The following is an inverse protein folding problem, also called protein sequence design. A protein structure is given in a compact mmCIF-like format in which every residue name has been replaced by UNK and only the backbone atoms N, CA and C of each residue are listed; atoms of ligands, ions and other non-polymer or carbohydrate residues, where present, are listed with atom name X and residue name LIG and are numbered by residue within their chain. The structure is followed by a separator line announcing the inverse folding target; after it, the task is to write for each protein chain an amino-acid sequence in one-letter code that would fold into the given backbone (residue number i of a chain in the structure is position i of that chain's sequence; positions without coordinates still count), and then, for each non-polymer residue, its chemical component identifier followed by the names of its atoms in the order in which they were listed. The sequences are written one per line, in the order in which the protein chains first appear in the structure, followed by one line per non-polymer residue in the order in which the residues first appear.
data_IF_317271984290
#
_entry.id   IF_317271984290
#
_cell.length_a   1.000
_cell.length_b   1.000
_cell.length_c   1.000
_cell.angle_alpha   90.00
_cell.angle_beta   90.00
_cell.angle_gamma   90.00
#
_symmetry.space_group_name_H-M   'P 1'
#
loop_
_entity.id
_entity.type
_entity.pdbx_description
1 polymer ?
#
# COMPACT_ATOMS: atom_id res chain seq x y z
N UNK A 1 9.20 -30.37 -10.10
CA UNK A 1 8.56 -29.23 -10.88
C UNK A 1 8.51 -28.40 -10.36
N UNK A 2 9.47 -27.91 -9.17
CA UNK A 2 9.99 -26.75 -8.79
C UNK A 2 10.50 -25.47 -10.11
N UNK A 3 11.03 -25.85 -11.05
CA UNK A 3 12.05 -25.37 -12.00
C UNK A 3 11.19 -24.91 -13.11
N UNK A 4 9.07 -25.56 -13.18
CA UNK A 4 8.91 -25.34 -14.44
C UNK A 4 7.58 -24.64 -13.62
N UNK A 5 7.44 -23.57 -14.43
CA UNK A 5 6.31 -22.78 -14.63
C UNK A 5 5.21 -22.89 -15.05
N UNK A 6 3.70 -23.52 -14.47
CA UNK A 6 2.68 -23.98 -15.45
C UNK A 6 2.01 -22.14 -15.47
N UNK A 7 1.79 -22.00 -14.45
CA UNK A 7 1.10 -20.69 -14.07
C UNK A 7 2.08 -19.11 -13.94
N UNK A 8 1.86 -18.26 -14.58
CA UNK A 8 2.23 -17.03 -14.15
C UNK A 8 1.32 -16.12 -13.21
N UNK A 9 1.72 -15.86 -12.54
CA UNK A 9 0.94 -15.02 -11.36
C UNK A 9 1.12 -13.28 -11.51
N UNK A 10 -0.16 -12.68 -12.06
CA UNK A 10 -1.03 -11.56 -12.41
C UNK A 10 -1.29 -10.58 -11.13
N UNK A 11 -0.86 -10.01 -10.72
CA UNK A 11 -1.22 -8.85 -9.55
C UNK A 11 -2.53 -8.17 -9.91
N UNK A 12 -3.47 -8.23 -8.87
CA UNK A 12 -4.61 -7.42 -9.17
C UNK A 12 -4.30 -6.38 -9.92
N UNK A 13 -5.79 -5.99 -10.68
CA UNK A 13 -5.55 -4.60 -11.16
C UNK A 13 -5.69 -3.05 -10.59
N UNK A 14 -5.58 -3.35 -9.21
CA UNK A 14 -5.63 -2.53 -8.13
C UNK A 14 -4.05 -2.31 -7.95
N UNK A 15 -3.12 -2.62 -7.99
CA UNK A 15 -1.84 -2.85 -7.77
C UNK A 15 -1.55 -2.02 -9.20
N UNK A 16 -2.24 -2.34 -10.33
CA UNK A 16 -1.31 -1.56 -11.52
C UNK A 16 -2.23 -0.95 -12.00
N UNK A 17 -2.97 0.40 -11.26
CA UNK A 17 -3.37 1.62 -11.96
C UNK A 17 -2.60 2.18 -12.71
N UNK A 18 -4.03 2.49 -14.20
CA UNK A 18 -2.89 3.52 -14.94
C UNK A 18 -2.69 4.77 -14.32
N UNK A 19 -1.26 5.56 -14.62
CA UNK A 19 -1.24 7.03 -14.27
C UNK A 19 -2.04 7.90 -15.54
N UNK A 20 -2.61 8.74 -14.91
CA UNK A 20 -3.20 10.07 -15.74
C UNK A 20 -2.13 11.16 -15.77
N UNK A 21 -1.50 11.94 -16.65
CA UNK A 21 -0.61 12.65 -16.50
C UNK A 21 -1.54 13.77 -17.46
N UNK A 22 -2.16 15.14 -16.97
CA UNK A 22 -3.00 15.70 -17.80
C UNK A 22 -4.55 14.98 -18.41
N UNK A 23 -4.46 15.20 -20.03
CA UNK A 23 -5.85 14.38 -20.46
C UNK A 23 -5.41 13.33 -21.03
N UNK A 24 -3.98 12.91 -20.98
CA UNK A 24 -3.31 11.37 -20.73
C UNK A 24 -3.58 10.58 -20.24
N UNK A 25 -3.64 9.64 -20.36
CA UNK A 25 -3.43 8.04 -19.43
C UNK A 25 -2.68 6.95 -19.84
N UNK A 26 -1.91 6.89 -19.06
CA UNK A 26 -0.31 5.78 -20.07
C UNK A 26 -0.75 4.60 -18.64
N UNK A 27 -0.44 3.78 -19.58
CA UNK A 27 -0.70 1.95 -18.32
C UNK A 27 0.54 1.89 -17.49
N UNK A 28 0.63 1.41 -16.98
CA UNK A 28 1.54 1.12 -15.76
C UNK A 28 2.85 0.10 -16.59
N UNK A 29 3.62 0.50 -16.51
CA UNK A 29 4.69 -0.18 -16.96
C UNK A 29 4.53 -1.83 -17.11
N UNK A 30 4.01 -2.40 -15.75
CA UNK A 30 3.77 -3.88 -15.36
C UNK A 30 3.32 -4.46 -16.70
N UNK A 31 2.07 -3.75 -17.14
CA UNK A 31 1.13 -4.58 -18.37
C UNK A 31 1.88 -4.57 -19.69
N UNK A 32 2.88 -4.34 -19.85
CA UNK A 32 3.77 -4.04 -21.22
C UNK A 32 4.37 -5.39 -21.00
N UNK A 33 4.63 -6.10 -19.78
CA UNK A 33 5.10 -7.22 -20.14
C UNK A 33 4.35 -8.38 -19.80
N UNK A 34 3.46 -7.97 -19.17
CA UNK A 34 2.05 -9.07 -19.03
C UNK A 34 1.77 -9.40 -20.46
N UNK A 35 1.23 -7.92 -21.36
CA UNK A 35 0.77 -8.24 -22.76
C UNK A 35 2.08 -9.29 -23.58
N UNK A 36 3.07 -8.93 -23.68
CA UNK A 36 4.20 -9.41 -24.33
C UNK A 36 4.22 -10.86 -23.93
N UNK A 37 4.36 -11.42 -22.63
CA UNK A 37 3.54 -12.71 -22.36
C UNK A 37 2.36 -13.62 -23.19
N UNK A 38 1.58 -12.69 -22.84
CA UNK A 38 -0.27 -13.23 -23.15
C UNK A 38 -0.15 -12.94 -24.80
N UNK A 39 0.37 -12.49 -25.32
CA UNK A 39 0.71 -12.30 -26.98
C UNK A 39 1.72 -13.36 -27.24
N UNK A 40 2.77 -13.79 -26.88
CA UNK A 40 3.63 -14.77 -27.44
C UNK A 40 2.89 -16.23 -26.92
N UNK A 41 2.28 -16.22 -25.82
CA UNK A 41 1.12 -17.29 -25.33
C UNK A 41 -0.23 -17.67 -26.38
N UNK A 42 -0.63 -16.64 -26.89
CA UNK A 42 -1.55 -16.83 -28.42
C UNK A 42 -0.73 -17.33 -29.54
N UNK A 43 0.12 -16.76 -29.81
CA UNK A 43 1.20 -16.91 -31.02
C UNK A 43 1.88 -18.70 -30.38
N UNK A 44 2.17 -19.50 -29.64
CA UNK A 44 2.38 -20.45 -29.45
C UNK A 44 1.45 -21.29 -29.45
N UNK A 45 0.38 -21.22 -29.43
CA UNK A 45 -1.09 -21.39 -29.40
C UNK A 45 -1.41 -21.43 -30.89
N UNK A 46 -1.38 -20.81 -31.78
CA UNK A 46 -1.95 -20.92 -33.18
C UNK A 46 -0.64 -21.55 -33.40
N UNK A 47 0.87 -21.72 -33.36
CA UNK A 47 1.58 -22.39 -33.84
C UNK A 47 1.39 -23.86 -33.72
N UNK A 48 1.26 -24.63 -32.39
CA UNK A 48 0.47 -25.53 -31.85
C UNK A 48 -0.32 -26.20 -32.65
N UNK A 49 -1.65 -25.71 -33.40
CA UNK A 49 -2.46 -26.00 -33.71
C UNK A 49 -2.01 -26.08 -35.49
N UNK A 50 -1.37 -25.18 -35.28
CA UNK A 50 -0.38 -25.53 -37.14
C UNK A 50 0.28 -27.02 -37.31
N UNK A 51 1.02 -26.83 -36.01
CA UNK A 51 1.76 -28.19 -36.05
C UNK A 51 0.83 -28.99 -35.58
N UNK A 52 0.16 -29.49 -35.02
CA UNK A 52 -1.12 -30.45 -35.06
C UNK A 52 -1.96 -31.01 -36.47
N UNK A 53 -2.02 -29.91 -37.18
CA UNK A 53 -2.71 -30.04 -38.45
C UNK A 53 -1.85 -31.53 -39.26
N UNK A 54 -0.34 -31.22 -39.35
CA UNK A 54 0.24 -31.99 -39.89
C UNK A 54 0.37 -33.69 -39.65
N UNK A 55 0.37 -33.53 -38.08
CA UNK A 55 0.23 -34.99 -36.64
C UNK A 55 -0.96 -35.98 -37.33
N UNK A 56 -2.08 -35.31 -37.63
CA UNK A 56 -3.39 -36.38 -37.74
C UNK A 56 -2.93 -37.01 -39.36
N UNK A 57 -3.23 -38.09 -39.04
CA UNK A 57 -3.67 -39.19 -40.46
C UNK A 57 -4.09 -38.46 -41.47
N UNK A 58 -5.40 -37.94 -41.53
CA UNK A 58 -6.55 -37.27 -41.82
C UNK A 58 -5.98 -35.94 -43.21
N UNK A 59 -5.01 -35.78 -42.81
CA UNK A 59 -4.21 -34.61 -43.29
C UNK A 59 -2.53 -34.91 -44.09
N UNK A 60 -2.74 -36.35 -44.39
CA UNK A 60 -1.47 -36.52 -45.00
C UNK A 60 -2.00 -36.24 -46.75
N UNK A 61 -0.87 -35.82 -47.66
CA UNK A 61 -1.45 -35.53 -48.91
C UNK A 61 -2.00 -36.81 -49.87
N UNK A 62 -3.08 -36.47 -50.56
CA UNK A 62 -3.86 -37.88 -51.32
C UNK A 62 -2.53 -37.42 -51.96
N UNK A 63 -2.30 -38.67 -52.54
CA UNK A 63 -1.23 -39.27 -53.83
C UNK A 63 -2.18 -40.20 -54.88
N UNK A 64 -3.15 -40.21 -54.61
CA UNK A 64 -3.68 -40.94 -55.54
C UNK A 64 -4.35 -40.39 -56.91
N UNK A 65 -4.08 -41.14 -58.28
CA UNK A 65 -3.84 -40.35 -59.30
C UNK A 65 -3.07 -39.83 -59.84
N UNK A 66 -1.91 -39.09 -58.73
CA UNK A 66 -0.52 -38.51 -59.37
C UNK A 66 0.50 -39.12 -60.03
N UNK A 67 0.85 -38.68 -61.26
CA UNK A 67 2.43 -38.93 -61.49
C UNK A 67 3.41 -39.44 -60.47
N UNK A 68 4.35 -40.64 -60.66
CA UNK A 68 5.48 -40.55 -59.29
C UNK A 68 6.47 -39.68 -59.19
N UNK A 69 6.63 -38.58 -60.22
CA UNK A 69 7.43 -37.51 -60.38
C UNK A 69 5.96 -36.26 -59.05
N UNK A 70 4.99 -36.36 -59.65
CA UNK A 70 4.26 -35.32 -59.05
C UNK A 70 4.15 -35.75 -57.65
N UNK A 71 3.70 -36.91 -56.89
CA UNK A 71 3.72 -37.74 -55.49
C UNK A 71 4.42 -37.67 -54.89
N UNK A 72 5.94 -37.35 -55.69
CA UNK A 72 7.49 -37.00 -54.77
C UNK A 72 7.42 -35.62 -54.30
N UNK A 73 6.94 -34.85 -55.58
CA UNK A 73 6.85 -33.53 -55.48
C UNK A 73 6.14 -32.66 -53.98
N UNK A 74 4.77 -33.62 -54.50
CA UNK A 74 3.81 -33.00 -53.28
C UNK A 74 4.42 -33.56 -51.35
N UNK A 75 4.83 -35.36 -51.66
CA UNK A 75 4.89 -35.46 -50.39
C UNK A 75 6.18 -34.71 -50.15
N UNK A 76 7.10 -34.20 -50.45
CA UNK A 76 8.78 -33.11 -50.45
C UNK A 76 8.09 -31.78 -49.67
N UNK A 77 7.24 -30.96 -50.60
CA UNK A 77 6.74 -30.07 -49.91
C UNK A 77 6.26 -30.24 -48.57
N UNK A 78 4.95 -31.22 -48.25
CA UNK A 78 4.42 -31.06 -46.83
C UNK A 78 5.02 -31.75 -46.18
N UNK A 79 6.42 -32.10 -46.19
CA UNK A 79 7.11 -32.28 -45.38
C UNK A 79 7.97 -31.39 -44.99
N UNK A 80 8.53 -30.57 -46.20
CA UNK A 80 9.32 -28.95 -45.59
C UNK A 80 7.98 -28.63 -44.84
N UNK A 81 6.85 -28.29 -45.16
CA UNK A 81 5.76 -27.45 -44.69
C UNK A 81 5.43 -27.95 -43.14
N UNK A 82 5.50 -29.36 -43.03
CA UNK A 82 5.92 -29.95 -41.28
C UNK A 82 6.81 -29.54 -40.47
N UNK A 83 8.25 -29.56 -41.41
CA UNK A 83 9.54 -28.99 -40.76
C UNK A 83 8.75 -27.56 -40.42
N UNK A 84 8.95 -26.72 -41.48
CA UNK A 84 8.47 -25.51 -40.76
C UNK A 84 7.47 -25.03 -39.80
N UNK A 85 6.15 -25.48 -39.69
CA UNK A 85 5.48 -25.21 -38.63
C UNK A 85 6.16 -25.94 -37.55
N UNK A 86 6.90 -27.33 -37.05
CA UNK A 86 7.43 -27.67 -36.11
C UNK A 86 8.62 -26.83 -35.85
N UNK A 87 9.62 -25.78 -36.57
CA UNK A 87 10.44 -24.94 -36.11
C UNK A 87 10.04 -23.43 -35.53
N UNK A 88 8.71 -23.11 -36.49
CA UNK A 88 7.93 -22.27 -35.98
C UNK A 88 7.26 -22.39 -34.11
N UNK A 89 7.01 -23.66 -34.01
CA UNK A 89 6.62 -23.70 -32.55
C UNK A 89 7.84 -23.80 -31.92
N UNK A 90 8.83 -24.52 -32.54
CA UNK A 90 10.22 -24.44 -30.63
C UNK A 90 10.45 -22.76 -30.79
N UNK A 91 10.27 -22.03 -32.31
CA UNK A 91 10.63 -20.30 -31.94
C UNK A 91 9.86 -19.77 -31.48
N UNK A 92 8.59 -20.06 -31.43
CA UNK A 92 7.90 -19.40 -30.35
C UNK A 92 7.50 -20.19 -28.62
N UNK A 93 8.23 -21.08 -28.91
CA UNK A 93 8.05 -21.61 -27.45
C UNK A 93 9.01 -20.93 -26.32
N UNK A 94 10.64 -20.17 -27.64
CA UNK A 94 11.59 -19.79 -26.93
C UNK A 94 11.17 -18.39 -26.81
N UNK A 95 10.55 -17.97 -27.51
CA UNK A 95 9.98 -16.29 -27.45
C UNK A 95 9.35 -16.31 -26.08
N UNK A 96 8.05 -17.60 -25.71
CA UNK A 96 7.69 -17.44 -24.63
C UNK A 96 8.47 -17.45 -23.87
N UNK A 97 9.34 -18.51 -23.61
CA UNK A 97 10.48 -18.56 -22.14
C UNK A 97 11.04 -16.92 -22.11
N UNK A 98 11.81 -16.77 -23.65
CA UNK A 98 12.23 -15.09 -22.92
C UNK A 98 11.26 -13.88 -22.92
N UNK A 99 10.04 -13.83 -23.16
CA UNK A 99 8.91 -13.25 -22.59
C UNK A 99 8.67 -13.29 -21.00
N UNK A 100 8.65 -14.47 -20.34
CA UNK A 100 8.54 -14.69 -19.11
C UNK A 100 9.69 -14.68 -18.48
N UNK A 101 10.85 -14.97 -18.96
CA UNK A 101 12.35 -14.53 -18.15
C UNK A 101 12.18 -12.88 -18.09
N UNK A 102 11.97 -12.18 -19.28
CA UNK A 102 11.76 -10.53 -19.23
C UNK A 102 11.05 -10.26 -17.80
N UNK A 103 9.32 -10.93 -17.59
CA UNK A 103 8.63 -10.32 -16.97
C UNK A 103 9.17 -10.58 -15.17
N UNK A 104 10.21 -11.46 -15.54
CA UNK A 104 10.63 -12.38 -13.38
C UNK A 104 11.65 -11.56 -13.53
N UNK A 105 13.01 -11.19 -14.29
CA UNK A 105 13.95 -10.56 -14.28
C UNK A 105 14.22 -9.51 -15.66
N UNK A 106 13.67 -8.46 -15.44
CA UNK A 106 13.61 -7.54 -16.67
C UNK A 106 15.57 -7.22 -17.23
N UNK A 107 16.12 -7.43 -16.77
CA UNK A 107 17.81 -7.50 -16.67
C UNK A 107 18.08 -8.58 -17.91
N UNK A 108 17.60 -9.43 -18.33
CA UNK A 108 17.39 -11.02 -19.07
C UNK A 108 16.50 -9.91 -20.80
N UNK A 109 15.91 -8.63 -20.91
CA UNK A 109 15.62 -8.61 -22.06
C UNK A 109 16.39 -8.11 -22.75
N UNK A 110 16.55 -8.65 -23.86
CA UNK A 110 17.32 -9.05 -25.12
C UNK A 110 17.08 -7.53 -26.12
N UNK A 111 16.34 -7.03 -26.20
CA UNK A 111 15.91 -5.69 -26.73
C UNK A 111 16.79 -4.65 -25.86
N UNK A 112 17.66 -3.73 -26.71
CA UNK A 112 18.46 -2.84 -26.34
C UNK A 112 17.72 -1.44 -25.73
N UNK A 113 17.69 -1.45 -24.44
CA UNK A 113 16.61 -0.14 -23.80
C UNK A 113 16.84 1.67 -24.62
N UNK A 114 16.46 1.56 -25.59
CA UNK A 114 16.70 3.27 -25.85
C UNK A 114 16.54 4.06 -24.72
N UNK A 115 18.25 4.86 -25.91
CA UNK A 115 18.83 5.80 -24.52
C UNK A 115 17.81 6.65 -24.11
N UNK A 116 17.73 7.14 -22.52
CA UNK A 116 16.90 7.72 -21.57
C UNK A 116 15.82 7.34 -21.27
N UNK A 117 15.55 5.90 -21.68
CA UNK A 117 14.28 5.43 -21.01
C UNK A 117 14.57 4.24 -19.72
N UNK A 118 14.26 4.73 -18.83
CA UNK A 118 14.11 3.58 -17.26
C UNK A 118 13.77 2.21 -18.03
N UNK A 119 14.17 1.36 -17.65
CA UNK A 119 13.61 -0.37 -18.12
C UNK A 119 12.52 -0.63 -17.41
N UNK A 120 11.45 -1.10 -17.90
CA UNK A 120 10.36 -1.71 -16.89
C UNK A 120 10.69 -3.05 -16.00
N UNK A 121 10.34 -2.49 -14.98
CA UNK A 121 11.07 -3.26 -13.48
C UNK A 121 10.21 -4.61 -13.43
N UNK A 122 11.01 -5.57 -13.79
CA UNK A 122 10.45 -6.77 -13.85
C UNK A 122 10.13 -7.32 -12.03
N UNK A 123 9.76 -8.43 -11.95
CA UNK A 123 9.77 -8.71 -10.69
C UNK A 123 10.40 -9.11 -9.56
N UNK A 124 11.84 -8.96 -9.97
CA UNK A 124 13.02 -9.18 -9.43
C UNK A 124 13.59 -8.18 -8.78
N UNK A 125 13.24 -6.87 -9.71
CA UNK A 125 13.33 -5.67 -9.57
C UNK A 125 12.56 -5.28 -8.36
N UNK A 126 11.29 -5.49 -8.44
CA UNK A 126 10.63 -4.69 -7.21
C UNK A 126 10.76 -5.56 -6.03
N UNK A 127 11.89 -6.38 -5.75
CA UNK A 127 11.92 -7.27 -4.70
C UNK A 127 13.79 -6.72 -4.26
N UNK A 128 14.44 -6.39 -5.44
CA UNK A 128 15.59 -6.35 -4.53
C UNK A 128 16.16 -4.90 -4.41
N UNK A 129 17.48 -4.43 -3.75
CA UNK A 129 17.71 -3.43 -3.85
C UNK A 129 17.32 -2.47 -2.85
N UNK A 130 17.83 -1.51 -2.47
CA UNK A 130 17.37 -0.39 -1.63
C UNK A 130 15.53 0.30 -2.10
N UNK A 131 15.20 0.30 -3.10
CA UNK A 131 14.04 0.63 -3.81
C UNK A 131 13.19 -0.80 -3.64
N UNK A 132 13.39 -2.24 -3.37
CA UNK A 132 12.71 -3.21 -3.31
C UNK A 132 12.03 -3.07 -1.96
N UNK A 133 10.95 -4.59 -2.57
CA UNK A 133 9.55 -4.24 -1.21
C UNK A 133 10.27 -4.69 0.40
N UNK A 134 11.62 -5.68 0.20
CA UNK A 134 12.05 -5.93 1.00
C UNK A 134 12.64 -4.79 2.52
N UNK A 135 13.57 -4.25 1.73
CA UNK A 135 14.17 -3.01 2.52
C UNK A 135 13.21 -2.07 2.47
N UNK A 136 12.29 -1.17 1.84
CA UNK A 136 11.64 -0.46 1.83
C UNK A 136 10.05 -0.03 2.42
N UNK A 137 9.63 -0.87 2.32
CA UNK A 137 8.10 -1.53 2.80
C UNK A 137 8.21 -2.69 3.75
N UNK A 138 8.86 -3.36 4.40
CA UNK A 138 9.09 -4.82 4.96
C UNK A 138 9.92 -4.29 6.34
N UNK A 139 11.19 -3.89 6.30
CA UNK A 139 12.53 -3.67 7.07
C UNK A 139 12.14 -2.25 7.58
N UNK A 140 12.00 -1.37 6.56
CA UNK A 140 11.47 -0.50 6.67
C UNK A 140 10.00 0.25 6.39
N UNK A 141 8.86 1.22 7.37
CA UNK A 141 7.72 1.56 7.01
C UNK A 141 7.80 2.83 7.15
N UNK A 142 7.33 3.89 6.35
CA UNK A 142 6.56 5.37 6.87
C UNK A 142 5.44 4.99 7.66
N UNK A 143 5.28 5.65 8.59
CA UNK A 143 4.35 5.61 9.37
C UNK A 143 3.35 7.12 9.87
N UNK A 144 2.19 7.11 10.16
CA UNK A 144 1.20 7.76 10.48
C UNK A 144 1.21 8.39 11.78
N UNK A 145 0.48 9.34 12.68
CA UNK A 145 0.78 9.78 13.50
C UNK A 145 2.39 9.97 13.99
N UNK A 146 3.23 10.88 13.10
CA UNK A 146 4.78 11.12 13.52
C UNK A 146 4.41 12.43 13.42
N UNK A 147 5.52 13.12 13.89
CA UNK A 147 6.19 14.36 13.72
C UNK A 147 7.09 14.58 14.27
N UNK A 148 8.11 15.72 13.26
CA UNK A 148 9.35 16.04 13.17
C UNK A 148 9.38 17.42 13.45
N UNK A 149 10.74 17.39 14.42
CA UNK A 149 11.30 19.45 14.72
C UNK A 149 12.30 19.40 15.23
N UNK A 150 13.06 20.35 15.16
CA UNK A 150 14.14 21.06 16.06
C UNK A 150 13.96 20.47 17.46
N UNK A 151 15.02 20.44 17.91
CA UNK A 151 14.74 20.20 19.52
C UNK A 151 15.99 21.56 20.26
N UNK A 152 15.30 22.02 21.13
CA UNK A 152 15.80 22.83 22.08
C UNK A 152 16.01 22.60 23.38
N UNK A 153 16.80 23.34 24.08
CA UNK A 153 16.53 22.50 26.05
C UNK A 153 15.48 23.20 26.31
N UNK A 154 14.79 22.90 27.49
CA UNK A 154 14.31 23.35 28.37
C UNK A 154 14.59 23.07 29.84
N UNK A 155 15.41 23.64 30.82
CA UNK A 155 15.13 22.91 32.03
C UNK A 155 14.01 22.99 33.07
N UNK A 156 12.86 23.59 32.61
CA UNK A 156 12.05 24.04 33.52
C UNK A 156 10.51 22.25 33.25
N UNK A 157 11.10 21.75 32.26
CA UNK A 157 10.23 20.58 31.94
C UNK A 157 11.26 19.20 32.91
N UNK A 158 10.32 18.10 33.57
CA UNK A 158 10.77 17.31 33.80
C UNK A 158 11.66 16.06 33.05
N UNK A 159 12.66 15.47 33.74
CA UNK A 159 13.26 14.53 32.89
C UNK A 159 12.62 13.30 32.15
N UNK A 160 11.71 13.10 32.43
CA UNK A 160 10.43 12.13 31.89
C UNK A 160 9.81 12.47 30.71
N UNK A 161 9.72 14.07 30.76
CA UNK A 161 8.87 15.00 30.56
C UNK A 161 9.60 15.43 29.07
N UNK A 162 8.60 16.16 27.84
CA UNK A 162 8.97 16.00 26.18
C UNK A 162 8.05 17.19 26.00
N UNK A 163 8.36 18.53 25.73
CA UNK A 163 7.51 19.86 25.53
C UNK A 163 7.02 20.05 23.58
N UNK A 164 5.76 19.60 23.88
CA UNK A 164 5.40 19.99 22.30
C UNK A 164 4.78 21.35 21.66
N UNK A 165 5.02 21.73 20.58
CA UNK A 165 4.63 22.77 20.53
C UNK A 165 3.37 22.67 20.29
N UNK A 166 2.56 23.54 20.54
CA UNK A 166 0.81 23.59 20.25
C UNK A 166 0.46 23.43 18.67
N UNK A 167 1.34 23.43 17.59
CA UNK A 167 0.97 23.34 16.24
C UNK A 167 0.78 22.14 16.28
N UNK A 168 1.82 20.53 16.65
CA UNK A 168 1.81 19.79 16.78
C UNK A 168 0.75 18.89 17.38
N UNK A 169 0.81 19.23 19.12
CA UNK A 169 -0.63 19.31 19.37
C UNK A 169 -2.21 18.98 19.29
N UNK A 170 -2.13 19.96 18.19
CA UNK A 170 -3.40 19.90 17.02
C UNK A 170 -3.49 19.22 16.29
N UNK A 171 -2.79 18.58 16.09
CA UNK A 171 -2.27 17.76 14.67
C UNK A 171 -2.61 16.44 14.83
N UNK A 172 -1.44 15.82 15.79
CA UNK A 172 -1.46 14.90 16.34
C UNK A 172 -3.12 14.42 17.18
N UNK A 173 -3.39 13.61 16.60
CA UNK A 173 -4.53 12.82 17.20
C UNK A 173 -4.68 12.18 18.07
N UNK A 174 -5.68 11.55 19.09
CA UNK A 174 -5.57 10.02 19.58
C UNK A 174 -7.10 9.76 19.70
N UNK A 175 -7.38 8.05 19.33
CA UNK A 175 -8.74 8.16 19.20
C UNK A 175 -8.86 7.66 20.52
N UNK A 176 -9.78 8.36 21.33
CA UNK A 176 -10.68 8.32 23.03
C UNK A 176 -11.90 7.25 22.60
N UNK A 177 -11.97 6.21 23.39
CA UNK A 177 -13.64 5.95 23.37
C UNK A 177 -14.16 6.46 24.20
N UNK A 178 -15.29 7.12 23.89
CA UNK A 178 -16.61 7.24 24.71
C UNK A 178 -17.17 6.86 25.89
N UNK A 179 -17.27 7.08 26.55
CA UNK A 179 -17.61 6.32 28.01
C UNK A 179 -18.51 7.25 29.03
N UNK A 180 -19.31 7.19 30.21
CA UNK A 180 -19.91 7.56 30.81
C UNK A 180 -19.00 8.33 32.10
N UNK A 181 -17.80 7.92 31.92
CA UNK A 181 -17.29 8.81 33.04
C UNK A 181 -16.46 9.94 31.94
N UNK A 182 -15.87 10.15 30.86
CA UNK A 182 -15.13 10.71 29.87
C UNK A 182 -16.03 11.74 29.27
N UNK A 183 -17.73 11.23 29.21
CA UNK A 183 -18.09 12.09 28.34
C UNK A 183 -18.21 13.76 28.53
N UNK A 184 -18.38 14.07 29.62
CA UNK A 184 -18.58 15.15 29.53
C UNK A 184 -16.81 16.35 28.82
N UNK A 185 -15.94 15.62 29.62
CA UNK A 185 -14.70 15.92 28.33
C UNK A 185 -14.54 16.08 27.22
N UNK A 186 -15.24 14.78 26.28
CA UNK A 186 -15.14 14.42 25.38
C UNK A 186 -16.63 15.34 24.22
N UNK A 187 -17.16 15.94 25.25
CA UNK A 187 -18.52 16.79 24.57
C UNK A 187 -17.47 17.89 24.41
N UNK A 188 -17.28 18.57 25.39
CA UNK A 188 -16.49 19.68 25.57
C UNK A 188 -15.11 20.14 23.97
N UNK A 189 -14.72 19.01 24.11
CA UNK A 189 -13.29 18.51 23.17
C UNK A 189 -13.88 19.05 21.66
N UNK A 190 -15.22 18.28 21.13
CA UNK A 190 -15.97 18.09 20.06
C UNK A 190 -16.44 19.24 20.29
N UNK A 191 -17.23 20.23 20.75
CA UNK A 191 -17.94 21.85 20.22
C UNK A 191 -16.63 22.67 20.40
N UNK A 192 -15.10 22.54 20.95
CA UNK A 192 -14.40 23.37 20.71
C UNK A 192 -13.50 23.13 19.32
N UNK A 193 -13.62 22.09 18.88
CA UNK A 193 -13.61 21.35 17.42
C UNK A 193 -11.76 21.36 17.02
N UNK A 194 -11.70 21.55 15.76
CA UNK A 194 -9.88 21.75 15.81
C UNK A 194 -8.77 22.57 15.85
N UNK A 195 -9.60 24.19 16.03
CA UNK A 195 -9.00 25.31 15.83
C UNK A 195 -8.37 25.54 16.90
N UNK A 196 -8.93 25.25 18.47
CA UNK A 196 -8.91 25.81 19.38
C UNK A 196 -8.20 24.42 20.22
N UNK A 197 -7.53 24.55 21.43
CA UNK A 197 -6.58 23.40 21.70
C UNK A 197 -6.97 24.22 23.60
N UNK A 198 -7.91 22.80 24.00
CA UNK A 198 -7.75 21.42 24.11
C UNK A 198 -8.91 21.05 23.26
N UNK A 199 -9.18 20.41 22.11
CA UNK A 199 -10.17 19.91 20.97
C UNK A 199 -10.11 18.70 20.62
N UNK A 200 -10.79 18.78 19.41
CA UNK A 200 -10.77 17.22 18.78
C UNK A 200 -10.94 17.50 17.62
N UNK A 201 -10.36 16.85 16.24
CA UNK A 201 -10.40 17.07 15.08
C UNK A 201 -11.50 16.35 14.09
N UNK A 202 -12.08 15.18 14.50
CA UNK A 202 -12.94 13.95 14.22
C UNK A 202 -13.42 13.17 15.26
N UNK A 203 -14.59 13.11 14.97
CA UNK A 203 -15.75 11.95 15.98
C UNK A 203 -15.92 10.37 14.83
N UNK A 204 -15.33 9.19 15.29
CA UNK A 204 -15.94 8.30 14.81
C UNK A 204 -17.01 7.60 14.81
N UNK A 205 -17.66 6.61 14.40
CA UNK A 205 -18.94 6.40 14.56
C UNK A 205 -18.80 4.78 14.85
N UNK A 206 -19.93 4.28 15.70
CA UNK A 206 -19.50 2.94 15.69
C UNK A 206 -19.39 2.05 14.55
N UNK A 207 -19.42 2.34 12.95
CA UNK A 207 -19.45 1.39 11.90
C UNK A 207 -18.27 2.01 11.33
N UNK A 208 -17.42 3.03 11.86
CA UNK A 208 -15.99 3.28 11.58
C UNK A 208 -16.13 4.57 10.53
N UNK A 209 -17.23 5.20 10.58
CA UNK A 209 -17.60 6.34 9.57
C UNK A 209 -17.09 7.86 10.50
N UNK A 210 -16.00 8.33 9.66
CA UNK A 210 -15.62 9.64 10.33
C UNK A 210 -16.21 10.81 10.00
N UNK A 211 -16.27 11.44 10.75
CA UNK A 211 -16.95 13.08 10.58
C UNK A 211 -15.94 14.02 11.20
N UNK A 212 -15.50 14.79 10.33
CA UNK A 212 -14.61 15.64 10.40
C UNK A 212 -15.00 16.52 11.12
N UNK A 213 -14.62 17.44 11.99
CA UNK A 213 -15.56 18.40 12.82
C UNK A 213 -15.10 19.87 12.47
N UNK A 214 -14.11 19.98 11.02
CA UNK A 214 -13.61 20.85 10.62
C UNK A 214 -14.90 21.43 9.42
N UNK A 215 -15.70 20.91 8.87
CA UNK A 215 -16.55 20.84 8.29
C UNK A 215 -17.79 21.34 9.00
N UNK A 216 -18.03 21.33 10.08
CA UNK A 216 -19.25 21.71 10.88
C UNK A 216 -19.21 22.69 11.04
N UNK A 217 -20.47 23.88 11.52
CA UNK A 217 -20.93 24.59 12.19
C UNK A 217 -20.57 24.43 13.92
N UNK A 218 -20.60 25.52 14.58
CA UNK A 218 -20.99 25.21 16.07
C UNK A 218 -21.34 24.49 16.83
N UNK A 219 -23.08 24.75 15.99
CA UNK A 219 -24.21 24.27 16.10
C UNK A 219 -24.41 22.76 16.25
N UNK A 220 -23.60 22.40 14.81
CA UNK A 220 -23.94 20.80 14.44
C UNK A 220 -22.76 19.97 15.44
N UNK A 221 -21.16 20.95 15.31
CA UNK A 221 -20.48 20.02 16.67
C UNK A 221 -21.71 20.04 18.20
N UNK A 222 -22.50 20.72 18.24
CA UNK A 222 -22.97 21.05 20.01
C UNK A 222 -23.90 19.53 19.72
N UNK A 223 -24.62 19.99 18.56
CA UNK A 223 -25.72 18.38 18.17
C UNK A 223 -25.23 17.00 18.13
N UNK A 224 -23.92 16.73 17.48
CA UNK A 224 -23.09 15.71 17.37
C UNK A 224 -22.54 15.67 18.91
N UNK A 225 -22.13 16.69 19.48
CA UNK A 225 -21.18 15.95 20.83
C UNK A 225 -22.55 15.85 22.09
N UNK A 226 -23.55 16.10 22.11
CA UNK A 226 -25.10 15.74 22.49
C UNK A 226 -25.35 13.98 22.56
N UNK A 227 -24.71 13.82 21.02
CA UNK A 227 -25.44 12.51 20.70
C UNK A 227 -23.63 11.13 20.81
N UNK A 228 -22.98 11.98 21.34
CA UNK A 228 -21.73 10.89 21.45
C UNK A 228 -21.90 9.60 22.37
N UNK A 229 -22.97 9.54 23.27
CA UNK A 229 -23.91 8.14 24.00
C UNK A 229 -24.57 7.63 23.18
N UNK A 230 -25.26 8.04 22.48
CA UNK A 230 -26.90 7.71 21.77
C UNK A 230 -26.21 6.43 21.06
N UNK A 231 -26.58 5.53 21.17
CA UNK A 231 -26.30 4.51 19.84
C UNK A 231 -26.63 4.92 18.35
N UNK A 232 -25.71 4.64 17.53
CA UNK A 232 -26.71 4.67 16.14
C UNK A 232 -27.32 3.30 15.83
N UNK A 233 -28.97 3.92 15.76
CA UNK A 233 -29.40 2.38 16.03
C UNK A 233 -29.06 1.51 14.82
N UNK A 234 -29.12 0.21 14.29
CA UNK A 234 -29.30 -0.74 13.54
C UNK A 234 -30.16 -0.33 12.58
N UNK A 235 -30.82 0.67 12.19
CA UNK A 235 -31.88 0.86 11.19
C UNK A 235 -31.41 1.52 9.68
N UNK A 236 -30.15 1.36 9.77
CA UNK A 236 -29.90 1.38 8.12
C UNK A 236 -29.43 0.50 7.46
N UNK A 237 -28.59 -0.90 8.32
CA UNK A 237 -28.44 -1.88 7.42
C UNK A 237 -29.17 -2.96 7.47
N UNK A 238 -30.44 -3.08 8.11
CA UNK A 238 -31.37 -4.49 8.27
C UNK A 238 -31.85 -3.79 7.24
N UNK A 239 -32.56 -3.28 6.41
CA UNK A 239 -33.39 -2.75 5.67
C UNK A 239 -32.94 -3.17 4.10
N UNK A 240 -31.60 -3.66 4.14
CA UNK A 240 -30.92 -3.65 2.97
C UNK A 240 -30.66 -5.37 2.95
N UNK A 241 -30.81 -6.26 3.70
CA UNK A 241 -30.47 -7.65 3.49
C UNK A 241 -32.12 -8.50 3.87
N UNK A 242 -32.71 -8.13 3.56
CA UNK A 242 -33.89 -9.25 3.44
C UNK A 242 -33.73 -10.09 1.97
N UNK A 243 -32.93 -11.22 2.06
CA UNK A 243 -33.03 -12.09 1.16
C UNK A 243 -32.38 -13.68 1.74
N UNK A 244 -33.13 -14.61 2.30
CA UNK A 244 -32.68 -15.44 3.00
C UNK A 244 -31.57 -16.06 3.27
N UNK A 245 -30.46 -16.34 3.99
CA UNK A 245 -29.77 -17.44 4.51
C UNK A 245 -29.62 -17.38 5.52
N UNK A 246 -29.74 -18.94 6.25
CA UNK A 246 -29.30 -19.55 7.27
C UNK A 246 -27.96 -19.37 7.77
N UNK A 247 -27.69 -18.46 8.47
CA UNK A 247 -25.99 -18.00 8.63
C UNK A 247 -25.84 -16.87 10.35
N UNK A 248 -25.92 -17.65 11.21
CA UNK A 248 -25.39 -17.05 12.26
C UNK A 248 -24.78 -15.51 12.25
N UNK A 249 -25.52 -14.44 12.71
CA UNK A 249 -25.40 -13.08 12.56
C UNK A 249 -24.16 -12.56 13.60
N UNK A 250 -23.19 -12.93 12.67
CA UNK A 250 -21.80 -12.59 13.94
C UNK A 250 -22.21 -11.28 14.01
N UNK A 251 -22.29 -10.88 15.95
CA UNK A 251 -22.59 -9.40 16.09
C UNK A 251 -21.04 -8.93 15.96
N UNK A 252 -21.42 -8.18 15.02
CA UNK A 252 -20.21 -6.62 15.48
C UNK A 252 -20.32 -6.53 16.38
N UNK A 253 -18.77 -6.69 17.36
CA UNK A 253 -18.46 -6.07 18.54
C UNK A 253 -19.28 -4.93 18.51
N UNK A 254 -20.24 -4.21 19.54
CA UNK A 254 -20.26 -3.33 19.67
C UNK A 254 -19.59 -2.13 20.31
N UNK A 255 -18.61 -1.22 19.68
CA UNK A 255 -17.67 -0.66 19.47
C UNK A 255 -18.01 0.81 19.46
N UNK A 256 -17.80 1.27 20.51
CA UNK A 256 -18.35 2.37 21.74
C UNK A 256 -17.46 3.68 20.50
N UNK A 257 -18.27 4.70 20.25
CA UNK A 257 -17.77 5.82 19.27
C UNK A 257 -16.78 6.55 20.02
N UNK A 258 -15.88 7.16 18.63
CA UNK A 258 -14.64 7.54 19.14
C UNK A 258 -14.27 8.74 18.92
N UNK A 259 -13.67 9.64 19.89
CA UNK A 259 -13.55 11.10 19.56
C UNK A 259 -11.62 10.75 19.12
N UNK A 260 -11.64 11.27 18.21
CA UNK A 260 -10.33 11.72 17.62
C UNK A 260 -9.71 13.44 18.59
N UNK A 261 -9.32 13.04 19.63
CA UNK A 261 -8.64 14.52 20.40
C UNK A 261 -7.57 14.79 20.26
N UNK A 262 -7.22 16.10 20.38
CA UNK A 262 -5.84 16.81 20.65
C UNK A 262 -5.35 15.84 21.25
N UNK A 263 -3.55 16.50 21.15
CA UNK A 263 -2.72 15.48 21.98
C UNK A 263 -2.80 16.15 23.13
N UNK A 264 -2.69 15.90 24.68
CA UNK A 264 -3.10 16.23 25.68
C UNK A 264 -1.60 16.53 26.95
N UNK A 265 -1.73 17.28 27.70
CA UNK A 265 0.00 16.81 28.76
C UNK A 265 -0.70 15.77 29.19
N UNK A 266 0.15 14.88 29.38
CA UNK A 266 0.39 13.49 30.18
C UNK A 266 0.60 12.65 29.29
N UNK A 267 -0.01 12.52 27.76
CA UNK A 267 -0.49 11.65 26.45
C UNK A 267 1.37 10.81 27.00
N UNK A 268 1.77 9.58 26.32
CA UNK A 268 2.88 9.11 26.26
C UNK A 268 3.21 8.90 24.71
N UNK A 269 4.22 9.91 24.37
CA UNK A 269 5.17 10.01 22.78
C UNK A 269 6.30 8.81 23.16
N UNK A 270 6.66 8.51 22.36
CA UNK A 270 7.61 8.21 21.82
C UNK A 270 8.67 8.83 20.94
N UNK A 271 9.81 8.79 21.42
CA UNK A 271 11.04 10.26 20.41
C UNK A 271 12.04 9.10 20.67
N UNK A 272 12.59 9.72 19.14
CA UNK A 272 13.42 8.94 18.33
C UNK A 272 14.22 10.23 17.45
N UNK A 273 15.47 9.78 17.81
CA UNK A 273 16.74 10.29 17.39
C UNK A 273 17.40 9.51 16.25
N UNK A 274 17.45 9.93 15.24
CA UNK A 274 18.11 8.91 14.02
C UNK A 274 20.00 9.74 14.25
N UNK A 275 20.44 9.01 13.78
CA UNK A 275 21.04 7.14 13.83
C UNK A 275 20.45 6.96 15.19
N UNK A 276 19.56 5.39 14.81
CA UNK A 276 19.39 4.69 16.27
C UNK A 276 19.99 3.41 16.72
N UNK A 277 21.25 3.83 17.07
CA UNK A 277 22.66 3.17 17.07
C UNK A 277 22.44 1.81 18.86
N UNK A 278 21.11 2.56 19.42
CA UNK A 278 21.12 1.73 20.65
C UNK A 278 19.90 2.23 21.14
N UNK A 279 19.25 1.07 22.38
CA UNK A 279 17.85 1.21 22.68
C UNK A 279 17.79 2.56 23.13
N UNK A 280 18.67 3.38 24.05
CA UNK A 280 18.10 4.64 24.66
C UNK A 280 18.00 5.76 23.50
N UNK A 281 18.48 5.06 22.60
CA UNK A 281 17.89 6.50 21.18
C UNK A 281 16.39 6.49 21.22
N UNK A 282 15.88 5.59 21.21
CA UNK A 282 14.10 5.61 21.46
C UNK A 282 13.81 5.37 23.05
N UNK A 283 13.25 6.61 23.13
CA UNK A 283 12.19 6.17 24.80
C UNK A 283 11.09 6.90 24.24
N UNK A 284 9.63 6.44 25.86
CA UNK A 284 8.85 7.45 26.06
C UNK A 284 8.97 8.36 26.75
N UNK A 285 8.35 9.55 26.66
CA UNK A 285 8.31 10.09 27.35
C UNK A 285 6.57 10.81 27.52
N UNK A 286 6.86 11.56 28.62
CA UNK A 286 4.55 12.29 28.88
C UNK A 286 5.23 13.67 27.88
N UNK A 287 4.16 13.66 27.58
CA UNK A 287 4.00 15.45 26.89
C UNK A 287 3.46 16.32 27.60
N UNK A 288 4.31 17.39 27.36
CA UNK A 288 3.97 18.84 27.87
C UNK A 288 3.70 19.33 26.84
N UNK A 289 2.50 20.06 26.45
CA UNK A 289 1.99 20.76 25.86
C UNK A 289 2.56 22.53 26.53
N UNK A 290 3.39 22.91 25.26
CA UNK A 290 3.59 24.16 25.83
C UNK A 290 3.35 25.34 24.70
N UNK A 291 2.39 26.15 25.50
CA UNK A 291 1.81 26.84 24.99
C UNK A 291 2.69 29.04 24.39
N UNK A 292 3.00 28.83 22.96
CA UNK A 292 3.69 29.70 22.79
C UNK A 292 5.38 29.34 22.33
N UNK A 293 5.79 27.87 22.14
CA UNK A 293 6.94 27.48 21.34
C UNK A 293 6.65 27.21 20.19
N UNK A 294 7.66 26.81 19.77
CA UNK A 294 7.77 26.35 18.23
C UNK A 294 8.91 25.16 18.37
N UNK A 295 9.14 24.78 19.01
CA UNK A 295 10.43 23.62 18.78
C UNK A 295 10.39 22.88 20.11
N UNK A 296 10.39 21.58 19.75
CA UNK A 296 10.33 20.42 20.68
C UNK A 296 11.48 20.95 22.19
N UNK A 297 11.04 20.53 23.46
CA UNK A 297 11.28 21.34 24.23
C UNK A 297 12.09 19.25 24.95
N UNK A 298 13.66 19.37 25.42
CA UNK A 298 13.93 18.43 26.17
C UNK A 298 14.96 18.56 27.10
N UNK A 299 14.33 17.85 28.24
CA UNK A 299 15.32 18.18 29.37
C UNK A 299 17.39 17.24 29.24
N UNK A 300 18.05 18.70 29.73
CA UNK A 300 19.31 18.22 29.38
C UNK A 300 19.42 17.00 29.35
N UNK A 301 19.52 16.17 30.78
CA UNK A 301 19.54 14.77 31.18
C UNK A 301 19.72 13.52 29.96
N UNK A 302 18.57 13.91 29.19
CA UNK A 302 18.44 13.31 27.71
C UNK A 302 19.74 13.26 26.60
N UNK A 303 20.14 13.91 26.73
CA UNK A 303 21.11 14.35 25.45
C UNK A 303 21.93 13.26 25.18
N UNK A 304 22.55 12.44 26.38
CA UNK A 304 23.76 11.91 26.14
C UNK A 304 22.78 10.62 25.53
N UNK A 305 21.43 10.05 26.17
CA UNK A 305 21.06 9.03 25.77
C UNK A 305 20.85 9.20 24.17
N UNK A 306 20.63 10.28 24.06
CA UNK A 306 20.20 10.39 22.09
C UNK A 306 20.93 10.30 21.58
N UNK A 307 22.39 10.96 22.26
CA UNK A 307 23.58 11.46 21.42
C UNK A 307 23.07 12.94 20.82
N UNK A 308 22.72 13.38 21.48
CA UNK A 308 21.80 14.97 21.19
C UNK A 308 22.52 16.12 21.24
N UNK A 309 22.22 17.04 20.62
CA UNK A 309 22.67 18.03 20.93
C UNK A 309 22.21 19.30 20.06
N UNK A 310 22.00 20.37 20.47
CA UNK A 310 20.91 22.07 19.99
C UNK A 310 21.87 22.78 19.07
N UNK A 311 22.41 22.02 18.40
CA UNK A 311 23.24 22.96 16.42
C UNK A 311 22.20 23.13 15.60
N UNK A 312 20.92 22.18 15.93
CA UNK A 312 19.84 21.96 14.62
C UNK A 312 19.62 20.38 14.50
N UNK A 313 19.42 19.94 15.84
CA UNK A 313 19.75 18.67 15.85
C UNK A 313 17.49 18.45 15.79
N UNK A 314 17.30 17.21 14.84
CA UNK A 314 16.13 16.90 14.79
C UNK A 314 15.44 15.96 15.16
N UNK A 315 14.68 15.03 15.92
CA UNK A 315 14.07 14.56 16.56
C UNK A 315 12.49 14.00 15.86
N UNK A 316 12.25 12.92 16.22
CA UNK A 316 10.87 12.55 15.74
C UNK A 316 9.97 11.98 16.67
N UNK A 317 9.03 12.04 16.63
CA UNK A 317 7.80 11.95 17.75
C UNK A 317 7.25 11.35 17.35
N UNK A 318 6.82 10.26 18.02
CA UNK A 318 5.41 9.11 17.50
C UNK A 318 4.61 9.11 18.74
N UNK A 319 3.32 9.11 18.22
CA UNK A 319 2.10 8.76 19.00
C UNK A 319 1.16 7.61 19.18
N UNK A 320 1.69 6.76 19.60
CA UNK A 320 1.01 5.29 19.52
C UNK A 320 -0.60 5.79 19.77
N UNK A 321 -1.06 4.73 18.91
CA UNK A 321 -2.68 5.05 18.71
C UNK A 321 -3.52 4.15 19.91
N UNK A 322 -2.65 2.95 20.49
CA UNK A 322 -3.61 2.01 21.01
C UNK A 322 -2.97 2.28 22.70
N UNK A 323 -3.67 1.81 23.35
CA UNK A 323 -2.95 1.35 24.72
C UNK A 323 -2.59 0.17 24.72
#
# INVERSE_FOLDING_TARGET
DVFFMEVVCVTPTRFRPASVMGDQTFENAQNELLTKVLNTTFYVRDCNDRAQLFQRKTNYPVLDGLDDGQAVAVQRQWELDRRAAMDALLSAMVQLQVSVNCYIDSSKNPSPQRQGQAATPGVKQGLEKKEGLFRKHMMGKRVNHAARSVISPDVNIETNEIGVPPVFAKRLTYPEPVTVHNYELMRQLVIHGPDVYPGAHAVRAEDGTETLLKNLSVEERTALANQLLTPQGQTSRQARGTFGGVGGALRTPVTNKQVLRHLRTGDILVMNRQPTLHKPSMMAHRARVLQGERTIRMHYANCNSYNADFDGDEMNMHFPQSQ
#
